data_IF_878820943853
#
_entry.id   IF_878820943853
#
_cell.length_a   1.000
_cell.length_b   1.000
_cell.length_c   1.000
_cell.angle_alpha   90.00
_cell.angle_beta   90.00
_cell.angle_gamma   90.00
#
_symmetry.space_group_name_H-M   'P 1'
#
loop_
_entity.id
_entity.type
_entity.pdbx_description
1 polymer ?
#
# COMPACT_ATOMS: atom_id res chain seq x y z
N UNK A 1 25.14 66.81 -8.85
CA UNK A 1 24.56 66.64 -10.08
C UNK A 1 24.37 65.01 -10.53
N UNK A 2 23.30 64.43 -9.94
CA UNK A 2 21.98 64.74 -10.02
C UNK A 2 21.71 63.25 -10.99
N UNK A 3 20.99 62.29 -10.61
CA UNK A 3 20.05 61.61 -11.17
C UNK A 3 19.71 60.15 -10.63
N UNK A 4 18.41 60.63 -10.04
CA UNK A 4 17.89 59.47 -9.23
C UNK A 4 16.59 58.83 -10.18
N UNK A 5 16.48 57.45 -10.45
CA UNK A 5 15.49 56.74 -11.13
C UNK A 5 14.07 56.38 -10.81
N UNK A 6 13.36 57.66 -11.34
CA UNK A 6 11.40 57.49 -10.41
C UNK A 6 11.22 56.03 -11.06
N UNK A 7 11.01 55.17 -10.05
CA UNK A 7 10.08 54.30 -10.34
C UNK A 7 8.52 54.26 -10.30
N UNK A 8 7.66 54.58 -11.63
CA UNK A 8 6.28 54.27 -11.96
C UNK A 8 5.81 53.34 -11.81
N UNK A 9 5.08 53.62 -10.44
CA UNK A 9 3.94 52.98 -9.76
C UNK A 9 2.58 53.16 -10.79
N UNK A 10 2.14 52.12 -10.73
CA UNK A 10 0.36 51.80 -11.95
C UNK A 10 -0.08 51.53 -10.94
N UNK A 11 -1.30 52.36 -11.00
CA UNK A 11 -2.46 51.90 -10.07
C UNK A 11 -3.49 50.82 -10.73
N UNK A 12 -3.43 49.86 -10.63
CA UNK A 12 -4.10 48.87 -10.99
C UNK A 12 -5.58 48.97 -10.44
N UNK A 13 -6.47 49.95 -11.40
CA UNK A 13 -7.90 49.83 -10.99
C UNK A 13 -8.57 48.36 -10.52
N UNK A 14 -9.05 48.21 -9.35
CA UNK A 14 -9.74 47.16 -9.46
C UNK A 14 -11.08 47.14 -9.99
N UNK A 15 -11.75 47.10 -11.55
CA UNK A 15 -12.99 46.74 -11.57
C UNK A 15 -13.43 45.52 -11.32
N UNK A 16 -14.05 45.84 -9.81
CA UNK A 16 -15.24 44.68 -9.41
C UNK A 16 -16.40 44.57 -10.23
N UNK A 17 -16.06 43.67 -11.27
CA UNK A 17 -17.59 43.13 -12.08
C UNK A 17 -18.68 42.17 -11.17
N UNK A 18 -19.11 42.71 -10.38
CA UNK A 18 -20.50 41.68 -9.65
C UNK A 18 -20.95 41.48 -11.00
N UNK A 19 -20.48 40.07 -11.23
CA UNK A 19 -21.38 38.68 -12.27
C UNK A 19 -23.04 39.08 -11.39
N UNK A 20 -23.97 38.83 -12.08
CA UNK A 20 -25.00 38.68 -12.06
C UNK A 20 -25.45 37.54 -11.14
N UNK A 21 -25.88 37.54 -10.21
CA UNK A 21 -26.01 35.88 -9.07
C UNK A 21 -27.22 34.94 -9.86
N UNK A 22 -26.61 34.56 -11.30
CA UNK A 22 -27.80 33.26 -11.64
C UNK A 22 -27.86 32.16 -10.10
N UNK A 23 -28.97 32.53 -9.84
CA UNK A 23 -29.45 31.31 -9.42
C UNK A 23 -30.12 30.26 -9.91
N UNK A 24 -28.83 29.45 -10.00
CA UNK A 24 -28.81 27.85 -10.44
C UNK A 24 -29.68 27.32 -9.38
N UNK A 25 -31.13 27.06 -9.66
CA UNK A 25 -31.48 25.90 -9.35
C UNK A 25 -31.01 24.67 -9.01
N UNK A 26 -30.64 24.20 -7.76
CA UNK A 26 -30.11 23.03 -7.44
C UNK A 26 -30.49 22.03 -7.47
N UNK A 27 -30.65 20.80 -8.60
CA UNK A 27 -31.25 19.30 -8.68
C UNK A 27 -31.43 18.90 -7.53
N UNK A 28 -32.98 18.55 -7.69
CA UNK A 28 -33.10 17.55 -6.14
C UNK A 28 -32.81 16.14 -5.58
N UNK A 29 -32.68 15.49 -4.20
CA UNK A 29 -31.45 14.68 -4.51
C UNK A 29 -32.38 13.33 -5.06
N UNK A 30 -31.25 12.70 -5.92
CA UNK A 30 -31.82 11.77 -6.33
C UNK A 30 -32.07 10.36 -5.68
N UNK A 31 -31.94 10.28 -5.05
CA UNK A 31 -32.26 9.03 -3.89
C UNK A 31 -33.68 9.37 -3.30
N UNK A 32 -34.15 10.30 -2.87
CA UNK A 32 -35.29 10.94 -1.50
C UNK A 32 -35.79 11.96 -2.23
N UNK A 33 -35.34 12.89 -3.15
CA UNK A 33 -36.03 13.86 -3.55
C UNK A 33 -36.08 14.53 -3.06
N UNK A 34 -35.81 14.87 -2.13
CA UNK A 34 -35.89 16.36 -1.06
C UNK A 34 -34.65 17.26 -1.52
N UNK A 35 -35.10 18.94 -1.57
CA UNK A 35 -34.11 19.81 -1.81
C UNK A 35 -32.48 19.96 -1.19
N UNK A 36 -32.02 19.50 -1.85
CA UNK A 36 -30.64 19.25 -0.64
C UNK A 36 -30.47 21.18 0.04
N UNK A 37 -29.85 20.69 0.80
CA UNK A 37 -29.30 22.14 1.73
C UNK A 37 -28.30 23.21 0.91
N UNK A 38 -28.54 24.07 0.48
CA UNK A 38 -27.65 24.71 -0.62
C UNK A 38 -25.95 24.17 0.57
N UNK A 39 -25.07 24.02 -1.20
CA UNK A 39 -23.57 24.44 -0.80
C UNK A 39 -22.99 23.05 -1.18
N UNK A 40 -23.42 21.84 -0.73
CA UNK A 40 -22.78 20.54 -0.95
C UNK A 40 -22.40 20.02 -2.48
N UNK A 41 -22.79 20.75 -3.49
CA UNK A 41 -21.79 20.22 -5.20
C UNK A 41 -22.41 18.53 -5.66
N UNK A 42 -22.88 18.06 -4.32
CA UNK A 42 -23.38 16.38 -4.90
C UNK A 42 -24.63 16.26 -5.22
N UNK A 43 -24.68 15.47 -6.20
CA UNK A 43 -26.17 15.21 -6.45
C UNK A 43 -27.23 14.19 -5.69
N UNK A 44 -26.57 13.26 -4.86
CA UNK A 44 -27.02 13.11 -3.19
C UNK A 44 -26.76 14.14 -2.11
N UNK A 45 -27.84 14.25 -1.32
CA UNK A 45 -27.63 14.51 -0.17
C UNK A 45 -27.39 14.19 1.03
N UNK A 46 -26.56 14.31 1.87
CA UNK A 46 -26.15 14.28 2.50
C UNK A 46 -26.34 12.86 4.09
N UNK A 47 -27.41 12.68 3.81
CA UNK A 47 -28.30 11.65 4.70
C UNK A 47 -28.18 10.21 3.82
N UNK A 48 -28.34 10.40 2.48
CA UNK A 48 -28.69 9.63 1.82
C UNK A 48 -27.30 9.21 1.39
N UNK A 49 -26.21 10.15 1.47
CA UNK A 49 -24.81 9.20 1.01
C UNK A 49 -24.39 8.67 2.12
N UNK A 50 -24.93 9.10 3.39
CA UNK A 50 -24.22 8.22 4.80
C UNK A 50 -24.87 6.81 4.89
N UNK A 51 -26.16 6.81 4.35
CA UNK A 51 -27.08 5.82 4.20
C UNK A 51 -26.57 4.48 3.26
N UNK A 52 -25.99 4.80 2.35
CA UNK A 52 -25.04 4.52 1.03
C UNK A 52 -23.77 3.73 1.39
N UNK A 53 -22.97 4.47 2.22
CA UNK A 53 -21.94 4.38 2.63
C UNK A 53 -21.98 3.47 3.79
N UNK A 54 -22.76 3.56 4.71
CA UNK A 54 -23.53 2.28 5.66
C UNK A 54 -23.56 1.31 5.43
N UNK A 55 -24.69 1.22 4.45
CA UNK A 55 -24.94 -0.26 3.91
C UNK A 55 -24.00 -0.56 3.15
N UNK A 56 -22.61 0.10 2.26
CA UNK A 56 -21.41 -0.55 1.68
C UNK A 56 -20.64 -1.07 2.81
N UNK A 57 -20.66 -0.13 4.18
CA UNK A 57 -19.67 -1.06 5.08
C UNK A 57 -20.35 -2.54 5.44
N UNK A 58 -21.60 -1.81 6.03
CA UNK A 58 -22.39 -3.57 6.41
C UNK A 58 -22.29 -4.85 5.50
N UNK A 59 -22.38 -4.49 3.80
CA UNK A 59 -21.83 -5.69 3.02
C UNK A 59 -20.46 -5.96 3.00
N UNK A 60 -19.69 -4.84 3.05
CA UNK A 60 -17.96 -5.39 3.06
C UNK A 60 -17.63 -6.43 4.79
N UNK A 61 -18.52 -5.76 5.72
CA UNK A 61 -18.27 -6.36 7.02
C UNK A 61 -19.23 -8.10 6.54
N UNK A 62 -20.10 -8.36 6.04
CA UNK A 62 -20.67 -9.38 6.27
C UNK A 62 -19.58 -10.64 5.22
N UNK A 63 -19.30 -10.16 3.95
CA UNK A 63 -18.17 -10.67 3.33
C UNK A 63 -17.00 -11.65 3.81
N UNK A 64 -16.16 -10.06 4.42
CA UNK A 64 -15.52 -10.43 5.55
C UNK A 64 -16.12 -11.93 6.48
N UNK A 65 -16.73 -11.52 7.17
CA UNK A 65 -17.44 -12.25 8.57
C UNK A 65 -17.69 -13.71 7.59
N UNK A 66 -18.05 -13.86 6.61
CA UNK A 66 -18.38 -14.78 5.76
C UNK A 66 -16.89 -15.65 5.76
N UNK A 67 -16.09 -15.05 4.73
CA UNK A 67 -14.40 -15.58 4.67
C UNK A 67 -13.89 -15.88 6.17
N UNK A 68 -14.31 -15.49 7.13
CA UNK A 68 -13.03 -16.05 8.33
C UNK A 68 -14.36 -16.98 8.75
N UNK A 69 -15.42 -17.43 8.76
CA UNK A 69 -16.28 -18.55 8.89
C UNK A 69 -16.38 -19.74 7.84
N UNK A 70 -16.07 -19.40 6.59
CA UNK A 70 -15.10 -20.49 5.93
C UNK A 70 -14.01 -21.20 6.49
N UNK A 71 -13.08 -19.98 6.09
CA UNK A 71 -11.69 -20.12 7.34
C UNK A 71 -11.56 -20.78 8.15
N UNK A 72 -12.69 -20.91 9.10
CA UNK A 72 -12.46 -21.64 10.35
C UNK A 72 -13.03 -22.49 10.10
N UNK A 73 -14.26 -22.83 9.57
CA UNK A 73 -14.76 -24.39 8.57
C UNK A 73 -13.51 -25.20 8.60
N UNK A 74 -13.02 -24.48 7.71
CA UNK A 74 -11.86 -25.18 7.21
C UNK A 74 -10.86 -25.95 7.97
N UNK A 75 -10.08 -25.05 9.38
CA UNK A 75 -9.01 -25.49 9.90
C UNK A 75 -9.73 -26.55 10.92
N UNK A 76 -11.25 -26.42 11.51
CA UNK A 76 -11.68 -27.28 12.23
C UNK A 76 -11.86 -29.14 11.99
N UNK A 77 -11.56 -29.26 10.41
CA UNK A 77 -11.44 -30.46 10.25
C UNK A 77 -10.22 -31.07 9.67
N UNK A 78 -9.27 -30.16 10.28
CA UNK A 78 -8.06 -31.18 9.88
C UNK A 78 -7.47 -31.87 11.11
N UNK A 79 -7.63 -31.18 12.33
CA UNK A 79 -6.99 -31.65 13.68
C UNK A 79 -7.91 -32.96 14.63
N UNK A 80 -8.87 -33.15 14.12
CA UNK A 80 -9.98 -34.42 14.55
C UNK A 80 -10.19 -35.01 13.28
N UNK A 81 -9.44 -36.05 12.46
CA UNK A 81 -9.16 -37.25 12.12
C UNK A 81 -8.44 -38.31 12.78
N UNK A 82 -9.60 -39.35 13.46
CA UNK A 82 -9.09 -40.74 13.84
C UNK A 82 -8.79 -41.23 12.41
N UNK A 83 -7.72 -42.12 12.10
CA UNK A 83 -7.19 -42.99 11.11
C UNK A 83 -8.40 -43.79 10.48
N UNK A 84 -8.00 -43.98 9.03
CA UNK A 84 -9.68 -44.30 8.51
C UNK A 84 -9.14 -45.95 8.63
N UNK A 85 -10.64 -46.66 9.27
CA UNK A 85 -11.14 -48.01 8.98
C UNK A 85 -12.57 -47.76 8.61
N UNK A 86 -12.62 -48.19 7.48
CA UNK A 86 -14.09 -48.52 6.71
C UNK A 86 -15.28 -47.26 6.08
N UNK A 87 -14.72 -47.79 4.56
CA UNK A 87 -16.07 -46.72 3.98
C UNK A 87 -16.98 -47.38 4.60
N UNK A 88 -18.67 -46.49 4.54
CA UNK A 88 -20.01 -46.92 4.18
C UNK A 88 -20.37 -45.73 2.86
N UNK A 89 -20.87 -46.44 1.97
CA UNK A 89 -21.30 -46.08 0.46
C UNK A 89 -22.98 -45.46 1.49
N UNK A 90 -23.00 -43.79 1.50
CA UNK A 90 -24.25 -43.48 1.15
C UNK A 90 -24.36 -42.29 0.19
N UNK A 91 -24.62 -42.80 -0.70
CA UNK A 91 -25.77 -42.15 -1.76
C UNK A 91 -26.96 -42.16 -1.00
N UNK A 92 -27.41 -41.01 -0.99
CA UNK A 92 -28.80 -40.66 -0.39
C UNK A 92 -29.10 -38.77 0.07
N UNK A 93 -29.87 -38.20 -0.53
CA UNK A 93 -30.73 -37.07 0.18
C UNK A 93 -29.77 -36.13 0.49
N UNK A 94 -29.90 -34.51 -0.62
CA UNK A 94 -30.14 -33.35 -0.04
C UNK A 94 -30.93 -32.30 -1.43
N UNK A 95 -32.28 -32.87 -1.65
CA UNK A 95 -32.65 -31.79 -2.77
C UNK A 95 -32.86 -31.02 -1.87
N UNK A 96 -32.43 -29.47 -1.30
CA UNK A 96 -32.58 -28.11 -1.00
C UNK A 96 -32.96 -27.39 -2.33
N UNK A 97 -34.31 -27.23 -2.05
CA UNK A 97 -34.99 -26.48 -3.26
C UNK A 97 -34.43 -24.65 -2.90
N UNK A 98 -33.54 -24.35 -3.54
CA UNK A 98 -33.18 -22.90 -3.83
C UNK A 98 -34.26 -22.47 -4.32
N UNK A 99 -34.82 -21.40 -3.75
CA UNK A 99 -35.37 -20.17 -4.38
C UNK A 99 -34.44 -19.54 -5.12
N UNK A 100 -34.29 -19.83 -6.57
CA UNK A 100 -33.33 -18.69 -7.42
C UNK A 100 -34.31 -17.15 -7.28
N UNK A 101 -33.63 -16.40 -7.32
CA UNK A 101 -33.90 -14.75 -7.24
C UNK A 101 -34.69 -14.43 -8.61
N UNK A 102 -35.75 -13.90 -9.03
CA UNK A 102 -36.09 -13.27 -9.90
C UNK A 102 -35.49 -12.70 -11.11
N UNK A 103 -34.85 -13.89 -12.18
CA UNK A 103 -34.65 -13.62 -13.65
C UNK A 103 -34.82 -11.68 -13.86
N UNK A 104 -33.91 -11.11 -13.81
CA UNK A 104 -34.08 -9.72 -14.85
C UNK A 104 -34.01 -10.38 -15.97
N UNK A 105 -35.74 -9.57 -17.01
CA UNK A 105 -35.85 -10.25 -18.01
C UNK A 105 -35.07 -9.23 -19.19
N UNK A 106 -33.08 -9.44 -19.20
CA UNK A 106 -32.49 -9.16 -20.21
C UNK A 106 -32.25 -10.50 -20.49
N UNK A 107 -32.68 -11.12 -21.76
CA UNK A 107 -32.68 -12.45 -22.35
C UNK A 107 -31.56 -12.38 -23.06
N UNK A 108 -30.46 -12.68 -22.31
CA UNK A 108 -29.07 -13.00 -22.96
C UNK A 108 -29.30 -14.69 -22.81
N UNK A 109 -28.96 -15.41 -24.52
CA UNK A 109 -29.75 -16.62 -24.96
C UNK A 109 -27.99 -17.33 -24.03
N UNK A 110 -28.27 -18.18 -23.17
CA UNK A 110 -26.88 -19.02 -21.94
C UNK A 110 -25.96 -20.09 -23.23
N UNK A 111 -26.85 -20.02 -24.09
CA UNK A 111 -25.77 -21.10 -25.02
C UNK A 111 -24.45 -19.87 -25.87
N UNK A 112 -25.09 -18.29 -26.55
CA UNK A 112 -24.08 -16.89 -26.07
C UNK A 112 -23.17 -16.44 -25.27
N UNK A 113 -23.87 -16.74 -24.14
CA UNK A 113 -22.36 -16.99 -22.63
C UNK A 113 -21.64 -18.22 -22.54
N UNK A 114 -21.73 -19.65 -23.12
CA UNK A 114 -20.90 -20.42 -23.00
C UNK A 114 -19.78 -20.75 -23.71
N UNK A 115 -20.44 -19.70 -25.21
CA UNK A 115 -19.47 -19.90 -26.44
C UNK A 115 -18.81 -18.62 -26.28
N UNK A 116 -19.11 -17.92 -25.29
CA UNK A 116 -17.81 -16.51 -24.88
C UNK A 116 -16.97 -16.80 -24.14
N UNK A 117 -17.43 -17.92 -23.44
CA UNK A 117 -16.85 -18.74 -22.62
C UNK A 117 -15.36 -19.48 -22.97
N UNK A 118 -15.64 -20.80 -23.78
CA UNK A 118 -15.08 -21.34 -23.87
C UNK A 118 -13.91 -20.79 -25.71
N UNK A 119 -14.44 -20.27 -26.19
CA UNK A 119 -13.31 -19.19 -27.10
C UNK A 119 -12.39 -18.24 -26.26
N UNK A 120 -12.59 -18.15 -25.36
CA UNK A 120 -11.72 -17.36 -24.10
C UNK A 120 -10.89 -18.63 -23.53
N UNK A 121 -10.81 -20.18 -23.77
CA UNK A 121 -9.80 -21.08 -23.56
C UNK A 121 -8.98 -21.73 -24.47
N UNK A 122 -9.41 -21.52 -25.81
CA UNK A 122 -8.65 -22.10 -27.41
C UNK A 122 -7.47 -21.44 -27.02
N UNK A 123 -7.27 -20.26 -26.73
CA UNK A 123 -6.21 -18.80 -26.80
C UNK A 123 -5.05 -19.55 -26.01
N UNK A 124 -4.97 -20.86 -24.97
CA UNK A 124 -3.75 -21.22 -24.19
C UNK A 124 -2.99 -22.22 -24.90
N UNK A 125 -2.11 -22.40 -26.06
CA UNK A 125 -1.38 -22.98 -26.19
C UNK A 125 -0.72 -24.22 -25.29
N UNK A 126 -0.47 -25.50 -25.61
CA UNK A 126 -0.44 -26.55 -24.75
C UNK A 126 1.23 -25.77 -24.72
N UNK A 127 1.67 -25.62 -23.03
CA UNK A 127 3.16 -25.66 -22.87
C UNK A 127 3.78 -26.91 -23.61
N UNK A 128 4.69 -27.01 -23.94
CA UNK A 128 5.16 -27.94 -25.08
C UNK A 128 6.39 -28.39 -23.90
N UNK A 129 6.50 -29.19 -23.66
CA UNK A 129 8.39 -29.53 -22.81
C UNK A 129 9.24 -29.34 -23.76
N UNK A 130 9.86 -28.60 -23.93
CA UNK A 130 11.02 -28.66 -24.76
C UNK A 130 11.87 -27.54 -24.36
N UNK A 131 12.13 -27.17 -22.35
CA UNK A 131 13.40 -26.09 -22.16
C UNK A 131 14.10 -26.80 -20.94
N UNK A 132 14.20 -28.49 -20.98
CA UNK A 132 14.87 -29.18 -19.64
C UNK A 132 16.22 -29.33 -19.90
N UNK A 133 16.83 -28.29 -20.81
CA UNK A 133 18.26 -28.95 -21.16
C UNK A 133 18.83 -27.45 -21.61
N UNK A 134 19.24 -26.36 -20.56
CA UNK A 134 19.72 -25.22 -20.83
C UNK A 134 20.05 -24.56 -19.54
N UNK A 135 20.20 -25.54 -18.27
CA UNK A 135 20.43 -24.61 -17.17
C UNK A 135 22.17 -25.07 -16.75
N UNK A 136 22.89 -24.33 -17.88
CA UNK A 136 24.58 -24.34 -17.85
C UNK A 136 24.49 -23.48 -16.72
N UNK A 137 25.42 -23.89 -16.01
CA UNK A 137 26.23 -23.93 -15.01
C UNK A 137 26.59 -21.94 -14.66
N UNK A 138 25.43 -21.58 -14.27
CA UNK A 138 26.38 -20.33 -14.13
C UNK A 138 27.04 -20.49 -12.83
N UNK A 139 28.20 -20.47 -12.72
CA UNK A 139 29.51 -19.93 -11.44
C UNK A 139 29.37 -18.79 -10.90
N UNK A 140 27.59 -19.25 -10.08
CA UNK A 140 27.13 -18.11 -9.16
C UNK A 140 28.29 -17.49 -8.05
N UNK A 141 28.85 -15.94 -8.26
CA UNK A 141 29.73 -15.85 -6.67
C UNK A 141 29.12 -16.29 -5.45
N UNK A 142 29.74 -16.28 -4.76
CA UNK A 142 29.36 -17.16 -3.34
C UNK A 142 28.42 -16.19 -3.00
N UNK A 143 26.88 -16.60 -2.82
CA UNK A 143 25.62 -15.59 -2.37
C UNK A 143 25.81 -14.68 -1.23
N UNK A 144 26.04 -13.55 -1.34
CA UNK A 144 26.04 -13.00 0.08
C UNK A 144 24.53 -12.46 0.89
N UNK A 145 23.89 -14.11 1.08
CA UNK A 145 23.06 -14.04 2.15
C UNK A 145 23.21 -13.72 3.29
N UNK A 146 24.82 -14.28 3.99
CA UNK A 146 24.78 -14.36 4.82
C UNK A 146 25.48 -13.68 6.28
N UNK A 147 24.65 -12.06 5.97
CA UNK A 147 25.01 -11.10 6.65
C UNK A 147 23.27 -10.41 7.31
N UNK A 148 22.49 -11.11 6.69
CA UNK A 148 20.97 -10.76 7.49
C UNK A 148 20.81 -11.60 8.73
N UNK A 149 20.56 -10.72 9.73
CA UNK A 149 20.21 -10.32 11.00
C UNK A 149 19.16 -11.27 10.93
N UNK A 150 18.97 -12.57 11.71
CA UNK A 150 16.94 -13.40 11.21
C UNK A 150 16.26 -12.85 12.49
N UNK A 151 15.11 -12.24 12.29
CA UNK A 151 14.29 -11.94 13.26
C UNK A 151 13.24 -13.06 13.58
N UNK A 152 12.51 -13.57 14.75
CA UNK A 152 11.13 -13.98 14.36
C UNK A 152 9.99 -13.58 14.06
N UNK A 153 10.02 -11.89 14.51
CA UNK A 153 8.51 -10.63 14.76
C UNK A 153 9.08 -9.32 14.36
N UNK A 154 8.65 -9.05 13.66
CA UNK A 154 8.44 -7.67 12.94
C UNK A 154 8.94 -6.78 13.94
N UNK A 155 8.40 -6.80 15.50
CA UNK A 155 8.94 -5.77 16.28
C UNK A 155 10.21 -5.77 16.60
N UNK A 156 11.21 -6.79 16.84
CA UNK A 156 11.96 -6.97 17.17
C UNK A 156 13.21 -6.54 16.05
N UNK A 157 12.68 -6.84 14.87
CA UNK A 157 13.75 -6.12 13.85
C UNK A 157 13.80 -4.64 13.97
N UNK A 158 12.44 -3.96 14.42
CA UNK A 158 12.52 -2.70 14.42
C UNK A 158 13.20 -1.89 15.92
N UNK A 159 13.02 -2.73 16.99
CA UNK A 159 14.01 -2.69 17.83
C UNK A 159 15.39 -2.87 18.06
N UNK A 160 15.81 -3.63 16.91
CA UNK A 160 17.49 -3.88 16.42
C UNK A 160 17.89 -2.80 15.73
N UNK A 161 16.97 -1.72 14.79
CA UNK A 161 17.15 -0.58 14.04
C UNK A 161 17.13 0.43 15.00
N UNK A 162 15.95 0.40 16.43
CA UNK A 162 16.15 1.71 16.67
C UNK A 162 17.64 1.46 17.87
N UNK A 163 18.10 0.82 17.98
CA UNK A 163 19.45 0.04 18.57
C UNK A 163 20.52 0.32 18.58
N UNK A 164 20.84 0.28 16.47
CA UNK A 164 21.56 0.80 16.06
C UNK A 164 21.93 2.15 15.67
N UNK A 165 20.81 2.62 14.94
CA UNK A 165 20.39 4.07 15.22
C UNK A 165 21.29 5.18 16.16
N UNK A 166 20.42 4.53 17.49
CA UNK A 166 20.73 4.93 18.63
C UNK A 166 22.77 5.28 18.84
N UNK A 167 23.48 3.81 18.63
CA UNK A 167 24.31 3.79 18.97
C UNK A 167 25.45 4.99 18.15
N UNK A 168 24.92 5.97 17.75
CA UNK A 168 26.12 7.31 17.01
C UNK A 168 26.78 6.63 15.83
N UNK A 169 26.33 5.25 15.56
CA UNK A 169 27.67 5.23 13.82
C UNK A 169 27.57 6.21 13.37
N UNK A 170 28.94 6.57 12.80
CA UNK A 170 28.54 7.46 11.35
C UNK A 170 27.90 6.87 10.11
N UNK A 171 27.88 5.66 9.60
CA UNK A 171 26.88 5.31 8.98
C UNK A 171 26.09 4.12 9.94
N UNK A 172 24.64 4.12 9.74
CA UNK A 172 23.78 3.15 9.91
C UNK A 172 23.52 2.24 8.61
N UNK A 173 24.16 1.15 8.70
CA UNK A 173 24.12 -0.33 8.13
C UNK A 173 23.63 -1.27 8.69
N UNK A 174 22.37 -1.70 8.22
CA UNK A 174 20.99 -2.93 8.75
C UNK A 174 20.76 -3.33 7.70
N UNK A 175 20.95 -5.00 7.99
CA UNK A 175 20.27 -6.30 7.14
C UNK A 175 19.78 -7.00 7.51
N UNK A 176 18.18 -6.86 7.82
CA UNK A 176 17.45 -7.44 8.22
C UNK A 176 16.62 -8.40 7.15
N UNK A 177 16.26 -9.78 8.37
CA UNK A 177 15.18 -10.83 7.63
C UNK A 177 13.97 -11.00 8.29
N UNK A 178 12.90 -11.07 8.20
CA UNK A 178 12.03 -12.02 9.16
C UNK A 178 11.21 -12.89 8.11
N UNK A 179 10.34 -13.62 8.54
CA UNK A 179 9.39 -14.43 7.51
C UNK A 179 7.56 -14.09 8.69
N UNK A 180 6.96 -13.67 7.73
CA UNK A 180 5.15 -14.14 7.84
C UNK A 180 4.45 -14.96 7.35
N UNK A 181 3.60 -15.55 7.96
CA UNK A 181 2.58 -15.93 7.14
C UNK A 181 1.86 -15.73 6.32
N UNK A 182 2.16 -15.97 4.93
CA UNK A 182 1.44 -15.14 3.69
C UNK A 182 -0.14 -15.42 3.86
N UNK A 183 -0.61 -13.97 3.63
CA UNK A 183 -2.40 -14.06 3.65
C UNK A 183 -1.94 -14.19 2.16
N UNK A 184 -3.65 -14.55 1.61
CA UNK A 184 -4.23 -15.28 0.44
C UNK A 184 -3.99 -13.57 -0.28
N UNK A 185 -5.06 -12.12 0.81
CA UNK A 185 -5.60 -11.70 -0.03
C UNK A 185 -4.01 -10.42 0.11
N UNK A 186 -3.47 -10.41 0.65
CA UNK A 186 -2.20 -9.84 0.47
C UNK A 186 -0.96 -10.08 -0.07
N UNK A 187 -0.56 -9.31 -1.57
CA UNK A 187 0.46 -9.62 -2.34
C UNK A 187 1.67 -9.17 -2.03
N UNK A 188 2.68 -9.40 -2.45
CA UNK A 188 4.05 -8.79 -1.86
C UNK A 188 4.04 -7.50 -2.18
N UNK A 189 3.59 -6.44 -2.92
CA UNK A 189 3.11 -5.53 -3.32
C UNK A 189 2.74 -4.82 -2.28
N UNK A 190 1.78 -5.18 -1.57
CA UNK A 190 0.70 -4.73 -0.35
C UNK A 190 1.38 -4.77 0.74
N UNK A 191 2.42 -6.18 1.07
CA UNK A 191 2.98 -6.71 2.02
C UNK A 191 4.33 -5.63 2.20
N UNK A 192 4.90 -5.47 1.36
CA UNK A 192 6.29 -4.21 0.77
C UNK A 192 5.96 -3.16 1.74
N UNK A 193 4.87 -2.68 0.92
CA UNK A 193 4.08 -0.92 1.42
C UNK A 193 3.69 -1.45 2.60
N UNK A 194 2.94 -2.06 3.41
CA UNK A 194 2.89 -2.17 4.37
C UNK A 194 4.01 -2.06 5.80
N UNK A 195 4.88 -3.04 5.18
CA UNK A 195 6.27 -2.93 6.17
C UNK A 195 7.20 -1.63 5.94
N UNK A 196 6.76 -0.96 4.67
CA UNK A 196 7.63 0.43 4.43
C UNK A 196 6.88 1.57 5.53
N UNK A 197 5.58 1.69 5.80
CA UNK A 197 5.04 2.30 6.86
C UNK A 197 5.21 1.70 8.25
N UNK A 198 5.03 0.84 8.17
CA UNK A 198 5.46 0.22 10.23
C UNK A 198 6.99 0.21 10.24
N UNK A 199 8.01 0.77 9.38
CA UNK A 199 9.41 1.42 9.34
C UNK A 199 9.19 2.47 9.91
N UNK A 200 8.49 3.68 9.07
CA UNK A 200 8.34 4.64 8.90
C UNK A 200 7.80 5.62 10.77
N UNK A 201 6.66 4.49 11.14
CA UNK A 201 6.16 4.89 12.02
C UNK A 201 6.55 4.84 13.37
N UNK A 202 7.27 3.32 12.83
CA UNK A 202 8.05 2.44 14.10
C UNK A 202 9.15 3.21 14.66
N UNK A 203 9.92 3.64 13.71
CA UNK A 203 11.84 3.75 13.40
C UNK A 203 11.73 5.59 13.74
N UNK A 204 13.34 5.77 14.36
CA UNK A 204 13.52 7.34 13.73
C UNK A 204 14.00 7.61 12.62
N UNK A 205 13.75 6.60 11.34
CA UNK A 205 14.24 6.52 9.74
C UNK A 205 12.66 7.29 8.88
N UNK A 206 13.57 8.33 8.50
CA UNK A 206 12.93 9.27 7.95
C UNK A 206 12.78 9.41 5.91
N UNK A 207 11.92 8.77 5.37
CA UNK A 207 11.63 9.04 4.22
C UNK A 207 10.55 9.24 3.18
N UNK A 208 10.89 9.14 2.32
CA UNK A 208 9.59 10.06 1.43
C UNK A 208 9.15 8.49 0.50
N UNK A 209 7.72 8.22 0.93
CA UNK A 209 7.07 7.22 0.15
C UNK A 209 6.53 7.64 -0.76
N UNK A 210 6.66 8.45 -1.38
CA UNK A 210 6.26 8.86 -2.68
C UNK A 210 7.92 8.81 -3.93
N UNK A 211 8.89 8.55 -3.40
CA UNK A 211 10.11 8.57 -4.01
C UNK A 211 10.46 7.80 -3.83
N UNK A 212 9.81 6.38 -4.60
CA UNK A 212 9.86 5.00 -4.51
C UNK A 212 10.49 4.89 -5.68
N UNK A 213 11.55 3.53 -5.91
CA UNK A 213 11.86 3.03 -7.31
C UNK A 213 11.58 1.12 -6.68
N UNK A 214 10.52 0.50 -7.70
CA UNK A 214 9.79 -0.31 -7.70
C UNK A 214 10.26 -1.33 -8.91
N UNK A 215 10.80 -2.76 -8.14
CA UNK A 215 11.11 -3.90 -9.33
C UNK A 215 9.80 -4.99 -8.92
N UNK A 216 9.73 -5.44 -9.86
CA UNK A 216 9.01 -6.59 -9.48
C UNK A 216 9.50 -8.02 -10.23
N UNK A 217 9.89 -8.99 -9.42
CA UNK A 217 9.64 -10.37 -10.04
C UNK A 217 8.29 -11.39 -9.97
N UNK A 218 8.37 -12.76 -10.36
CA UNK A 218 7.71 -13.61 -10.47
C UNK A 218 7.58 -13.77 -9.14
N UNK A 219 8.28 -14.09 -8.32
CA UNK A 219 7.96 -14.33 -6.79
C UNK A 219 8.49 -13.26 -6.16
N UNK A 220 8.64 -12.16 -6.13
CA UNK A 220 9.08 -10.95 -5.25
C UNK A 220 8.97 -9.69 -5.51
N UNK A 221 8.96 -8.74 -4.86
CA UNK A 221 8.64 -7.37 -4.85
C UNK A 221 9.53 -7.06 -4.10
N UNK A 222 10.17 -5.65 -4.36
CA UNK A 222 10.96 -4.99 -4.10
C UNK A 222 10.79 -3.52 -4.42
N UNK A 223 11.34 -2.64 -3.26
CA UNK A 223 10.67 -1.23 -3.47
C UNK A 223 12.07 -0.61 -1.91
N UNK A 224 12.36 0.26 -3.35
CA UNK A 224 13.58 1.27 -2.42
C UNK A 224 13.10 2.24 -2.62
N UNK A 225 13.40 3.18 -0.84
CA UNK A 225 13.03 4.71 -0.85
C UNK A 225 14.39 5.44 -0.49
N UNK A 226 13.80 6.83 -1.18
CA UNK A 226 15.01 7.73 -0.79
C UNK A 226 15.00 8.33 1.06
N UNK A 227 15.95 8.44 1.51
CA UNK A 227 15.72 9.15 2.71
C UNK A 227 15.78 10.70 2.72
N UNK A 228 14.73 11.05 3.12
CA UNK A 228 14.80 12.52 3.50
C UNK A 228 15.36 13.15 4.72
N UNK A 229 16.24 12.91 5.25
CA UNK A 229 16.81 12.93 6.58
C UNK A 229 17.81 14.17 6.25
N UNK A 230 17.10 15.10 6.58
CA UNK A 230 17.51 16.91 6.57
C UNK A 230 18.49 16.43 7.23
N UNK A 231 19.90 17.23 6.49
CA UNK A 231 21.28 17.15 7.55
C UNK A 231 21.04 17.55 8.76
N UNK A 232 21.28 17.12 9.97
CA UNK A 232 20.76 17.69 11.29
C UNK A 232 19.37 17.52 11.68
N UNK A 233 18.79 16.79 12.38
CA UNK A 233 17.65 16.47 12.98
C UNK A 233 18.46 17.21 14.51
N UNK A 234 19.18 17.87 14.68
CA UNK A 234 19.49 18.65 16.13
C UNK A 234 18.17 18.75 16.33
N UNK A 235 17.75 18.20 17.26
CA UNK A 235 16.79 18.37 18.05
C UNK A 235 16.33 19.67 19.03
N UNK A 236 16.33 20.76 18.07
CA UNK A 236 16.51 22.07 18.63
C UNK A 236 14.91 21.75 19.60
N UNK A 237 15.03 21.86 21.32
CA UNK A 237 14.10 22.00 22.09
C UNK A 237 13.42 23.20 21.75
N UNK A 238 11.97 23.15 21.29
CA UNK A 238 11.00 24.41 21.48
C UNK A 238 10.91 25.19 21.12
N UNK A 239 11.15 25.04 19.70
CA UNK A 239 11.20 25.97 18.51
C UNK A 239 9.98 26.64 18.23
N UNK A 240 9.53 27.18 19.04
CA UNK A 240 7.86 28.23 19.11
C UNK A 240 8.72 29.61 18.65
N UNK A 241 10.09 29.79 18.58
CA UNK A 241 10.67 31.27 18.57
C UNK A 241 11.12 31.46 17.30
N UNK A 242 11.61 30.67 16.32
CA UNK A 242 12.18 31.01 14.81
C UNK A 242 11.10 31.35 13.79
N UNK A 243 9.20 30.76 14.23
CA UNK A 243 8.92 31.61 13.75
C UNK A 243 8.45 33.09 14.07
N UNK A 244 8.50 33.82 15.21
CA UNK A 244 9.03 35.18 14.91
C UNK A 244 10.17 35.73 14.53
N UNK A 245 11.37 34.86 14.69
CA UNK A 245 12.37 35.78 14.36
C UNK A 245 12.79 35.76 12.63
N UNK A 246 12.04 34.43 12.18
CA UNK A 246 11.77 34.54 10.61
C UNK A 246 11.03 35.45 9.81
N UNK A 247 10.28 36.07 10.21
CA UNK A 247 9.54 37.34 9.64
C UNK A 247 9.84 38.24 9.54
N UNK A 248 11.31 39.02 10.01
CA UNK A 248 11.92 40.31 10.21
C UNK A 248 13.42 40.26 9.20
N UNK A 249 13.30 39.58 8.56
CA UNK A 249 14.48 39.25 8.08
C UNK A 249 14.38 38.80 6.20
N UNK A 250 13.37 39.65 5.60
CA UNK A 250 13.33 39.57 3.82
C UNK A 250 13.93 40.58 3.22
N UNK A 251 15.32 40.59 3.10
CA UNK A 251 15.97 41.80 2.08
C UNK A 251 17.51 41.38 3.02
N UNK A 252 18.18 40.47 1.91
CA UNK A 252 19.38 40.45 1.92
C UNK A 252 20.68 38.94 1.81
N UNK A 253 21.11 38.81 1.03
CA UNK A 253 22.23 38.01 0.59
C UNK A 253 21.60 36.40 -0.18
N UNK A 254 20.97 36.11 -0.83
CA UNK A 254 21.07 35.33 -1.94
C UNK A 254 22.45 34.25 -2.11
N UNK A 255 22.66 33.49 -0.81
CA UNK A 255 24.38 32.68 -1.36
C UNK A 255 23.67 31.26 -0.42
N UNK A 256 22.74 30.22 -1.58
CA UNK A 256 22.61 29.24 -1.26
C UNK A 256 23.40 28.17 -1.17
N UNK A 257 23.86 27.74 -0.10
CA UNK A 257 24.85 27.10 -0.07
C UNK A 257 24.00 25.29 -0.32
N UNK A 258 24.40 24.71 -0.87
CA UNK A 258 23.62 23.28 -1.53
C UNK A 258 23.88 22.43 0.03
N UNK A 259 22.93 22.25 -0.04
CA UNK A 259 22.31 21.84 1.32
C UNK A 259 22.90 19.55 1.11
N UNK A 260 24.24 19.22 1.62
CA UNK A 260 23.97 18.17 1.70
C UNK A 260 23.11 17.45 1.86
N UNK A 261 22.20 16.67 0.84
CA UNK A 261 21.09 15.57 0.38
C UNK A 261 21.85 14.01 0.70
N UNK A 262 20.88 14.05 1.92
CA UNK A 262 21.17 12.76 2.43
C UNK A 262 21.03 11.86 1.53
N UNK A 263 22.01 11.03 1.22
CA UNK A 263 21.94 10.02 0.13
C UNK A 263 21.88 8.14 0.94
N UNK A 264 21.55 8.42 1.67
CA UNK A 264 20.65 7.43 2.47
C UNK A 264 19.55 6.62 1.57
N UNK A 265 19.54 4.95 1.83
CA UNK A 265 18.23 4.32 1.18
C UNK A 265 17.70 3.14 1.91
N UNK A 266 16.39 2.92 1.83
CA UNK A 266 15.92 1.50 2.51
C UNK A 266 15.55 0.84 1.32
N UNK A 267 15.83 -0.24 1.68
CA UNK A 267 15.19 -1.73 0.81
C UNK A 267 14.42 -2.13 1.33
N UNK A 268 13.15 -2.47 0.87
CA UNK A 268 12.05 -3.46 1.26
C UNK A 268 11.96 -3.95 0.00
N UNK A 269 12.09 -5.61 0.18
CA UNK A 269 11.70 -7.22 -0.53
C UNK A 269 10.87 -8.02 0.20
N UNK A 270 9.87 -8.46 -0.31
CA UNK A 270 9.19 -9.43 0.32
C UNK A 270 9.18 -10.32 -0.87
N UNK A 271 8.94 -11.27 -0.56
CA UNK A 271 9.46 -12.55 -1.55
C UNK A 271 8.27 -13.65 -0.89
N UNK A 272 7.94 -14.76 -1.74
CA UNK A 272 6.80 -15.60 -1.29
C UNK A 272 7.97 -17.20 -0.64
N UNK A 273 7.94 -17.29 0.69
CA UNK A 273 8.65 -18.63 1.29
C UNK A 273 7.57 -19.92 1.79
N UNK A 274 8.52 -20.71 0.93
CA UNK A 274 7.77 -22.32 1.09
C UNK A 274 8.67 -22.79 2.13
N UNK A 275 9.53 -22.54 3.07
CA UNK A 275 10.91 -23.11 4.00
C UNK A 275 9.47 -23.45 5.15
N UNK A 276 8.17 -23.00 5.54
CA UNK A 276 7.50 -23.60 6.71
C UNK A 276 7.30 -24.99 6.59
N UNK A 277 7.78 -25.70 7.35
CA UNK A 277 7.71 -26.75 7.70
C UNK A 277 6.31 -27.80 7.31
N UNK A 278 4.82 -26.91 7.73
CA UNK A 278 3.51 -27.35 7.48
C UNK A 278 3.20 -27.14 6.29
N UNK A 279 4.12 -26.64 5.51
CA UNK A 279 3.80 -26.38 3.91
C UNK A 279 2.78 -25.23 3.75
N UNK A 280 2.48 -24.47 4.80
CA UNK A 280 1.61 -23.02 4.41
C UNK A 280 2.76 -22.04 3.52
N UNK A 281 2.02 -21.49 2.72
CA UNK A 281 3.17 -20.28 2.37
C UNK A 281 3.16 -19.55 3.26
N UNK A 282 4.50 -18.92 3.37
CA UNK A 282 5.24 -17.61 3.70
C UNK A 282 5.64 -16.70 2.90
N UNK A 283 5.67 -15.37 3.56
CA UNK A 283 6.17 -13.97 2.68
C UNK A 283 7.60 -14.09 3.42
N UNK A 284 8.68 -13.87 3.20
CA UNK A 284 10.02 -13.33 3.93
C UNK A 284 10.80 -11.82 3.48
N UNK A 285 10.54 -10.77 4.33
CA UNK A 285 10.85 -9.60 4.43
C UNK A 285 12.04 -9.42 4.97
N UNK A 286 13.07 -8.72 3.64
CA UNK A 286 14.21 -8.53 3.81
C UNK A 286 14.22 -7.16 3.64
N UNK A 287 14.72 -6.65 4.42
CA UNK A 287 14.90 -5.36 5.13
C UNK A 287 16.30 -4.58 4.69
N UNK A 288 16.89 -3.69 4.19
CA UNK A 288 18.40 -3.43 4.14
C UNK A 288 18.16 -1.45 3.98
N UNK A 289 19.12 -1.28 4.64
CA UNK A 289 19.13 0.07 5.70
C UNK A 289 20.82 0.74 5.31
N UNK A 290 20.57 1.63 4.15
CA UNK A 290 21.94 2.21 4.24
C UNK A 290 21.89 3.73 3.77
N UNK A 291 22.10 4.14 5.45
CA UNK A 291 22.27 5.38 5.99
C UNK A 291 23.48 6.17 6.48
N UNK A 292 23.81 7.15 5.32
CA UNK A 292 24.82 7.66 6.27
C UNK A 292 24.72 9.21 7.00
N UNK A 293 25.37 8.67 8.22
CA UNK A 293 24.82 10.35 9.42
C UNK A 293 25.78 11.20 8.46
N UNK A 294 24.73 12.27 8.31
CA UNK A 294 25.62 13.41 8.00
C UNK A 294 26.16 14.41 9.73
N UNK A 295 27.01 14.23 10.04
CA UNK A 295 27.73 14.55 10.91
C UNK A 295 27.71 16.57 10.56
#
# INVERSE_FOLDING_TARGET
MSSSPSHHIMDLVSTSFTAPATTAVLPNCNACHTAPVSGSGFATCRPCRDKRNEAKRRTTQRKREQKYRLFQTMTISRDNLPVPLLVPTLSAAMSLKRKTPPARADGENVADVLERIGKRFKKLEPFTKADAAASKTSTAAPAPDSEFEKFIVNTDLHKAIKRRYADNSSTLRFHGTYAIIAQPETDNKARARQVARDLRDSTPLHFSLDDKEASRSATAYTIKYKCTCRGGMKRTASDLSSYFISKSKAAASDETTPKSECRGRIEIRSEDDRSHRLGWLGQRIKVTIMHPKNI
#
